data_IF_847382304401
#
_entry.id   IF_847382304401
#
_cell.length_a   1.000
_cell.length_b   1.000
_cell.length_c   1.000
_cell.angle_alpha   90.00
_cell.angle_beta   90.00
_cell.angle_gamma   90.00
#
_symmetry.space_group_name_H-M   'P 1'
#
loop_
_entity.id
_entity.type
_entity.pdbx_description
1 polymer ?
#
# COMPACT_ATOMS: atom_id res chain seq x y z
N UNK A 1 19.19 1.66 -17.36
CA UNK A 1 18.76 1.16 -16.30
C UNK A 1 17.27 1.27 -16.83
N UNK A 2 16.44 0.26 -16.09
CA UNK A 2 15.42 0.00 -16.12
C UNK A 2 14.44 -0.18 -14.98
N UNK A 3 13.33 1.66 -14.75
CA UNK A 3 12.81 1.36 -14.32
C UNK A 3 11.29 0.89 -14.18
N UNK A 4 10.81 -0.23 -13.21
CA UNK A 4 9.07 -0.60 -13.75
C UNK A 4 8.60 0.18 -12.36
N UNK A 5 7.28 0.70 -12.88
CA UNK A 5 5.90 1.08 -12.07
C UNK A 5 4.84 0.43 -12.26
N UNK A 6 4.31 -0.09 -11.00
CA UNK A 6 3.37 -0.55 -10.48
C UNK A 6 2.47 -0.08 -10.23
N UNK A 7 1.00 0.26 -10.38
CA UNK A 7 0.14 0.90 -9.69
C UNK A 7 -1.13 -0.46 -8.88
N UNK A 8 -1.24 0.40 -7.56
CA UNK A 8 -2.20 -0.40 -7.08
C UNK A 8 -3.30 0.83 -6.58
N UNK A 9 -4.14 0.52 -6.88
CA UNK A 9 -5.46 1.44 -6.63
C UNK A 9 -5.70 1.05 -5.05
N UNK A 10 -5.88 2.44 -4.40
CA UNK A 10 -5.67 3.56 -5.72
C UNK A 10 -4.74 4.90 -5.44
N UNK A 11 -4.29 5.14 -4.93
CA UNK A 11 -3.00 5.75 -5.04
C UNK A 11 -1.67 5.34 -4.94
N UNK A 12 -1.25 4.04 -4.50
CA UNK A 12 -0.43 3.39 -4.55
C UNK A 12 0.53 3.12 -5.77
N UNK A 13 1.70 3.50 -5.86
CA UNK A 13 2.67 2.89 -6.47
C UNK A 13 3.64 2.05 -5.98
N UNK A 14 3.92 1.26 -6.70
CA UNK A 14 5.08 0.51 -6.89
C UNK A 14 5.95 0.87 -7.76
N UNK A 15 7.34 1.59 -7.23
CA UNK A 15 8.63 1.92 -8.52
C UNK A 15 9.46 1.17 -8.07
N UNK A 16 10.05 0.13 -8.98
CA UNK A 16 11.49 -0.60 -8.81
C UNK A 16 12.48 -0.17 -9.38
N UNK A 17 13.92 -0.07 -8.81
CA UNK A 17 14.83 -0.25 -9.66
C UNK A 17 15.61 -1.38 -9.72
N UNK A 18 16.96 -1.49 -10.21
CA UNK A 18 17.85 -2.33 -10.19
C UNK A 18 17.55 -2.93 -8.96
N UNK A 19 17.97 -2.01 -8.02
CA UNK A 19 18.64 -2.06 -5.94
C UNK A 19 17.52 -1.67 -5.24
N UNK A 20 16.45 -0.51 -5.46
CA UNK A 20 15.52 -0.34 -4.59
C UNK A 20 14.19 -0.77 -5.14
N UNK A 21 12.98 -0.55 -3.73
CA UNK A 21 12.03 -0.94 -3.81
C UNK A 21 11.23 0.34 -2.90
N UNK A 22 10.34 1.44 -4.03
CA UNK A 22 10.07 2.54 -3.46
C UNK A 22 8.32 2.23 -3.44
N UNK A 23 7.93 2.51 -2.10
CA UNK A 23 6.31 2.84 -2.23
C UNK A 23 5.84 4.31 -2.42
N UNK A 24 4.89 4.86 -3.02
CA UNK A 24 4.23 6.23 -2.82
C UNK A 24 2.68 5.95 -2.37
N UNK A 25 2.38 6.70 -1.19
CA UNK A 25 1.18 6.20 -0.70
C UNK A 25 0.63 4.55 -0.48
N UNK A 26 1.10 3.60 0.32
CA UNK A 26 0.80 2.33 0.50
C UNK A 26 -0.56 2.56 1.52
N UNK A 27 -1.26 2.62 0.83
CA UNK A 27 -2.66 2.37 1.61
C UNK A 27 -3.32 1.52 0.26
N UNK A 28 -3.55 -0.30 0.86
CA UNK A 28 -4.37 -0.77 0.10
C UNK A 28 -5.57 -1.19 0.29
N UNK A 29 -6.86 -1.07 0.07
CA UNK A 29 -8.30 -1.15 0.41
C UNK A 29 -8.89 -1.94 -0.66
N UNK A 30 -9.47 -3.40 -0.12
CA UNK A 30 -9.72 -4.23 -0.43
C UNK A 30 -11.19 -4.33 -1.33
N UNK A 31 -11.77 -3.24 -0.57
CA UNK A 31 -13.22 -3.42 -0.92
C UNK A 31 -13.99 -2.80 -1.63
N UNK A 32 -13.56 -2.40 -3.20
CA UNK A 32 -14.36 -1.75 -3.86
C UNK A 32 -14.42 -2.02 -5.23
N UNK A 33 -15.65 -2.48 -6.00
CA UNK A 33 -16.43 -1.99 -6.23
C UNK A 33 -17.86 -2.80 -6.58
N UNK A 34 -18.28 -3.70 -5.65
CA UNK A 34 -19.04 -4.27 -5.82
C UNK A 34 -20.50 -3.52 -5.95
N UNK A 35 -21.20 -2.77 -5.89
CA UNK A 35 -22.40 -2.06 -6.10
C UNK A 35 -22.11 -0.54 -6.56
N UNK A 36 -21.49 0.42 -6.13
CA UNK A 36 -21.20 1.73 -6.15
C UNK A 36 -19.93 2.71 -6.80
N UNK A 37 -19.76 2.79 -8.14
CA UNK A 37 -18.52 3.25 -7.84
C UNK A 37 -18.04 4.43 -7.46
N UNK A 38 -19.01 5.08 -6.89
CA UNK A 38 -18.48 6.37 -5.80
C UNK A 38 -18.82 6.94 -4.44
N UNK A 39 -18.74 5.44 -4.09
CA UNK A 39 -19.35 4.52 -2.55
C UNK A 39 -17.87 4.37 -1.58
N UNK A 40 -17.54 5.18 -1.20
CA UNK A 40 -16.12 4.61 -0.76
C UNK A 40 -16.87 3.92 0.91
N UNK A 41 -16.90 3.14 1.24
CA UNK A 41 -16.91 2.41 2.13
C UNK A 41 -15.71 1.56 3.10
N UNK A 42 -14.97 2.55 3.90
CA UNK A 42 -14.17 2.51 4.75
C UNK A 42 -14.36 1.17 5.72
N UNK A 43 -13.24 0.15 5.76
CA UNK A 43 -13.21 -1.21 6.64
C UNK A 43 -13.52 -0.22 7.95
N UNK A 44 -14.75 -1.18 8.40
CA UNK A 44 -14.89 -0.63 9.96
C UNK A 44 -14.16 -0.66 10.64
N UNK A 45 -14.10 -0.18 11.56
CA UNK A 45 -12.95 0.06 13.11
C UNK A 45 -13.13 -1.37 13.87
N UNK A 46 -12.12 -2.32 14.67
CA UNK A 46 -11.31 -1.45 14.64
C UNK A 46 -9.85 -1.78 13.57
N UNK A 47 -10.40 -1.88 12.18
CA UNK A 47 -10.03 -2.09 11.07
C UNK A 47 -9.12 -2.92 10.65
N UNK A 48 -9.35 -3.91 10.02
CA UNK A 48 -9.14 -5.54 9.14
C UNK A 48 -8.17 -4.60 8.38
N UNK A 49 -6.65 -5.53 8.45
CA UNK A 49 -5.99 -4.45 7.49
C UNK A 49 -6.49 -5.77 6.47
N UNK A 50 -6.25 -4.63 5.09
CA UNK A 50 -7.41 -5.58 3.78
C UNK A 50 -6.21 -6.12 3.08
N UNK A 51 -5.40 -6.21 3.99
CA UNK A 51 -4.14 -7.65 3.29
C UNK A 51 -2.89 -6.77 2.70
N UNK A 52 -2.29 -7.21 1.98
CA UNK A 52 -1.52 -7.02 0.82
C UNK A 52 -2.19 -6.81 -0.63
N UNK A 53 -1.90 -5.80 -1.41
CA UNK A 53 -2.18 -6.11 -2.70
C UNK A 53 -1.80 -7.55 -3.27
N UNK A 54 -0.46 -8.02 -2.99
CA UNK A 54 -0.11 -9.11 -2.92
C UNK A 54 0.51 -10.27 -1.80
N UNK A 55 0.92 -10.97 -1.89
CA UNK A 55 1.31 -12.05 -0.39
C UNK A 55 3.31 -12.04 -1.08
N UNK A 56 3.76 -11.31 -1.81
CA UNK A 56 5.07 -11.70 -1.92
C UNK A 56 5.79 -10.25 -2.38
N UNK A 57 5.10 -9.25 -1.91
CA UNK A 57 5.65 -7.23 -2.04
C UNK A 57 6.68 -7.89 -1.20
N UNK A 58 8.04 -7.04 -1.92
CA UNK A 58 8.99 -6.94 -1.13
C UNK A 58 8.68 -5.48 -0.31
N UNK A 59 9.87 -5.75 0.74
CA UNK A 59 9.54 -4.64 1.24
C UNK A 59 10.51 -3.23 0.88
N UNK A 60 9.39 -2.18 1.18
CA UNK A 60 9.98 -0.89 0.77
C UNK A 60 11.81 -0.49 1.26
N UNK A 61 12.71 0.50 0.21
CA UNK A 61 13.56 1.15 1.03
C UNK A 61 13.30 2.26 1.33
N UNK A 62 12.25 2.78 0.75
CA UNK A 62 11.67 4.36 0.92
C UNK A 62 10.42 3.98 0.78
N UNK A 63 9.67 5.01 1.81
CA UNK A 63 8.28 5.73 1.53
C UNK A 63 7.94 6.67 1.49
N UNK A 64 7.26 6.69 0.27
CA UNK A 64 6.78 8.58 0.21
C UNK A 64 5.44 8.64 0.57
N UNK A 65 5.14 9.84 1.22
CA UNK A 65 3.33 9.60 1.82
C UNK A 65 3.08 11.02 1.10
N UNK A 66 1.90 11.28 0.22
CA UNK A 66 1.70 12.58 0.14
C UNK A 66 1.09 13.17 1.04
N UNK A 67 -0.01 13.08 1.28
CA UNK A 67 -0.82 13.57 2.80
C UNK A 67 -1.50 12.51 3.47
N UNK A 68 -1.97 12.91 4.56
CA UNK A 68 -2.11 12.06 6.32
C UNK A 68 -4.43 11.71 5.88
N UNK A 69 -4.50 11.73 4.40
CA UNK A 69 -6.02 11.05 4.24
C UNK A 69 -5.67 9.05 4.44
N UNK A 70 -6.89 9.08 4.80
CA UNK A 70 -6.81 7.60 4.70
C UNK A 70 -6.74 6.25 3.64
N UNK A 71 -7.00 7.03 2.44
CA UNK A 71 -6.52 6.26 1.14
C UNK A 71 -5.13 6.36 0.61
N UNK A 72 -4.32 7.51 1.10
CA UNK A 72 -2.97 7.45 0.87
C UNK A 72 -2.01 7.51 2.14
N UNK A 73 -2.79 7.11 3.69
CA UNK A 73 -1.83 6.26 4.31
C UNK A 73 -2.63 5.67 5.26
N UNK A 74 -2.76 4.91 5.85
CA UNK A 74 -3.15 3.64 6.71
C UNK A 74 -2.11 3.57 8.00
N UNK A 75 -2.43 3.96 8.80
CA UNK A 75 -1.51 3.66 9.82
C UNK A 75 -1.29 2.21 10.20
N UNK A 76 -1.56 1.10 9.77
CA UNK A 76 -1.41 -0.40 9.66
C UNK A 76 -0.51 -0.52 8.86
N UNK A 77 -0.37 -0.64 7.34
CA UNK A 77 0.47 -0.76 6.53
C UNK A 77 1.93 0.31 6.62
N UNK A 78 1.63 1.37 7.06
CA UNK A 78 3.13 1.66 7.63
C UNK A 78 3.38 1.33 8.45
N UNK A 79 2.79 0.94 9.63
CA UNK A 79 3.72 0.13 10.08
C UNK A 79 4.27 -1.60 9.82
N UNK A 80 3.58 -2.39 8.57
CA UNK A 80 3.77 -3.64 8.25
C UNK A 80 5.14 -3.02 7.22
N UNK A 81 4.88 -2.00 6.60
CA UNK A 81 6.31 -1.25 5.94
C UNK A 81 7.67 -0.90 6.69
N UNK A 82 7.60 -0.52 8.14
CA UNK A 82 8.51 -0.52 8.80
C UNK A 82 9.17 -1.98 9.99
N UNK A 83 8.05 -2.61 9.36
CA UNK A 83 8.33 -4.41 10.21
C UNK A 83 10.08 -4.36 9.99
N UNK A 84 10.85 -5.67 10.88
CA UNK A 84 12.24 -6.46 10.11
C UNK A 84 11.31 -7.19 9.55
N UNK A 85 11.94 -7.40 8.17
CA UNK A 85 12.07 -8.44 7.65
C UNK A 85 12.06 -9.57 8.59
N UNK A 86 10.95 -10.47 8.81
CA UNK A 86 10.89 -11.79 9.65
C UNK A 86 11.76 -13.06 9.11
N UNK A 87 12.98 -13.25 9.30
CA UNK A 87 13.90 -13.75 9.06
C UNK A 87 14.27 -14.20 10.28
N UNK A 88 13.87 -15.01 11.09
CA UNK A 88 14.42 -16.13 12.37
C UNK A 88 13.61 -16.69 12.74
#
# INVERSE_FOLDING_TARGET
>A
MVISLKWFPPSWFQIKTSDKVIYIDPAYLKTYFINYPWKVEFSTWPDPIDGLPEKNLKKADLILITHHHKDHCKNQLRQWAELPDSNT
#
